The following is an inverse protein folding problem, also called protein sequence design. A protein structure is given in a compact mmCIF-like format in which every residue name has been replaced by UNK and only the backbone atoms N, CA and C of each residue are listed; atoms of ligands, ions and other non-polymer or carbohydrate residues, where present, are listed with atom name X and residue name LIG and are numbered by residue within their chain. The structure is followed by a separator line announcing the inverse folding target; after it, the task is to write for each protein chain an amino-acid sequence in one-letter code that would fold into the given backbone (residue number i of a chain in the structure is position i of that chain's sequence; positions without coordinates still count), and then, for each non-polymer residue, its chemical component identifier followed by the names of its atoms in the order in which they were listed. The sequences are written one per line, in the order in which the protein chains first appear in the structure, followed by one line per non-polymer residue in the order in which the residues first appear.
data_IF_276409091897
#
_entry.id   IF_276409091897
#
_cell.length_a   1.000
_cell.length_b   1.000
_cell.length_c   1.000
_cell.angle_alpha   90.00
_cell.angle_beta   90.00
_cell.angle_gamma   90.00
#
_symmetry.space_group_name_H-M   'P 1'
#
loop_
_entity.id
_entity.type
_entity.pdbx_description
1 polymer ?
#
# COMPACT_ATOMS: atom_id res chain seq x y z
N UNK A 1 -26.38 -13.58 46.04
CA UNK A 1 -24.68 -14.76 45.81
C UNK A 1 -23.81 -13.06 46.00
N UNK A 2 -22.40 -14.31 46.36
CA UNK A 2 -21.43 -13.49 46.62
C UNK A 2 -20.36 -13.34 45.51
N UNK A 3 -19.75 -12.65 44.79
CA UNK A 3 -18.75 -12.96 43.80
C UNK A 3 -17.68 -13.79 43.79
N UNK A 4 -17.43 -14.18 45.42
CA UNK A 4 -16.63 -15.48 45.64
C UNK A 4 -17.66 -16.71 45.22
N UNK A 5 -18.89 -16.95 45.63
CA UNK A 5 -19.84 -18.60 45.31
C UNK A 5 -19.52 -18.35 43.52
N UNK A 6 -19.62 -17.07 42.54
CA UNK A 6 -19.91 -16.92 41.81
C UNK A 6 -18.24 -18.11 40.77
N UNK A 7 -17.15 -17.42 41.62
CA UNK A 7 -16.56 -17.36 40.95
C UNK A 7 -15.96 -19.09 41.57
N UNK A 8 -16.25 -19.43 42.41
CA UNK A 8 -15.74 -20.71 42.99
C UNK A 8 -16.68 -21.87 42.02
N UNK A 9 -17.86 -21.23 41.64
CA UNK A 9 -18.82 -22.16 40.95
C UNK A 9 -17.99 -21.80 39.18
N UNK A 10 -17.72 -21.22 38.53
CA UNK A 10 -17.59 -21.26 37.54
C UNK A 10 -15.54 -21.90 37.41
N UNK A 11 -15.52 -22.54 38.53
CA UNK A 11 -13.52 -23.01 38.39
C UNK A 11 -13.63 -24.24 38.59
N UNK A 12 -15.19 -25.19 38.64
CA UNK A 12 -15.72 -26.26 39.41
C UNK A 12 -16.48 -27.09 38.41
N UNK A 13 -16.49 -25.58 37.31
CA UNK A 13 -17.24 -26.28 36.17
C UNK A 13 -17.06 -26.75 35.17
N UNK A 14 -16.93 -28.59 35.03
CA UNK A 14 -16.19 -29.25 33.77
C UNK A 14 -17.39 -29.65 32.74
N UNK A 15 -17.40 -29.20 31.13
CA UNK A 15 -18.13 -29.82 30.26
C UNK A 15 -17.07 -30.54 29.36
N UNK A 16 -17.60 -32.16 29.37
CA UNK A 16 -16.97 -33.20 28.56
C UNK A 16 -17.12 -32.80 27.34
N UNK A 17 -16.08 -32.97 26.59
CA UNK A 17 -16.26 -32.78 25.36
C UNK A 17 -16.10 -31.61 24.50
N UNK A 18 -15.71 -30.55 25.66
CA UNK A 18 -15.55 -29.22 25.13
C UNK A 18 -14.29 -28.56 25.29
N UNK A 19 -13.24 -28.77 24.48
CA UNK A 19 -11.51 -29.01 24.29
C UNK A 19 -11.52 -29.57 25.38
N UNK A 20 -11.23 -30.28 25.79
CA UNK A 20 -11.05 -31.81 26.82
C UNK A 20 -9.44 -32.33 26.22
N UNK A 21 -8.31 -31.78 27.46
CA UNK A 21 -7.54 -32.13 26.59
C UNK A 21 -7.46 -33.78 27.80
N UNK A 22 -6.79 -34.63 27.22
CA UNK A 22 -6.69 -36.41 27.78
C UNK A 22 -5.13 -36.27 27.82
N UNK A 23 -3.83 -36.23 28.84
CA UNK A 23 -2.54 -36.11 28.85
C UNK A 23 -2.13 -37.37 28.63
N UNK A 24 -1.39 -37.55 27.72
CA UNK A 24 -0.61 -38.40 27.22
C UNK A 24 0.26 -38.52 26.07
N UNK A 25 0.94 -39.51 25.31
CA UNK A 25 2.03 -39.37 24.26
C UNK A 25 1.29 -40.24 23.09
N UNK A 26 0.32 -39.70 22.44
CA UNK A 26 0.13 -38.56 21.78
C UNK A 26 -0.96 -37.87 22.87
N UNK A 27 -0.70 -36.35 23.00
CA UNK A 27 -1.70 -35.56 23.67
C UNK A 27 -2.91 -35.88 22.98
N UNK A 28 -4.03 -35.95 23.51
CA UNK A 28 -5.74 -36.46 22.69
C UNK A 28 -6.25 -34.91 23.21
N UNK A 29 -7.06 -34.10 22.46
CA UNK A 29 -8.08 -33.69 22.37
C UNK A 29 -9.61 -33.73 22.02
N UNK A 30 -10.48 -33.72 22.77
CA UNK A 30 -11.92 -33.51 22.51
C UNK A 30 -12.43 -32.16 21.94
N UNK A 31 -13.01 -32.89 20.83
CA UNK A 31 -14.04 -31.31 21.15
C UNK A 31 -15.20 -31.74 20.21
N UNK A 32 -16.89 -31.06 20.97
CA UNK A 32 -17.84 -31.16 19.95
C UNK A 32 -18.55 -29.62 18.96
N UNK A 33 -17.10 -29.34 18.21
CA UNK A 33 -17.08 -27.94 17.41
C UNK A 33 -17.68 -28.72 16.14
N UNK A 34 -18.45 -28.42 15.66
CA UNK A 34 -19.62 -28.53 14.82
C UNK A 34 -20.43 -27.36 13.94
N UNK A 35 -19.53 -26.01 13.96
CA UNK A 35 -20.10 -24.97 13.39
C UNK A 35 -19.13 -24.11 13.08
N UNK A 36 -19.06 -23.31 12.76
CA UNK A 36 -17.71 -22.01 11.75
C UNK A 36 -17.04 -21.49 12.97
N UNK A 37 -18.18 -21.22 14.13
CA UNK A 37 -17.70 -19.90 15.07
C UNK A 37 -17.29 -21.06 16.12
N UNK A 38 -17.36 -22.41 16.72
CA UNK A 38 -16.83 -23.42 17.27
C UNK A 38 -15.69 -24.06 16.91
N UNK A 39 -15.54 -23.73 15.73
CA UNK A 39 -14.49 -24.40 15.08
C UNK A 39 -12.76 -23.16 14.97
N UNK A 40 -13.64 -22.03 14.82
CA UNK A 40 -12.42 -21.06 15.07
C UNK A 40 -11.98 -21.01 16.36
N UNK A 41 -12.76 -20.89 17.61
CA UNK A 41 -12.54 -21.03 18.95
C UNK A 41 -11.74 -22.42 18.85
N UNK A 42 -12.09 -24.02 18.47
CA UNK A 42 -11.34 -24.96 18.84
C UNK A 42 -9.64 -24.49 17.85
N UNK A 43 -9.77 -23.66 16.37
CA UNK A 43 -8.61 -23.82 16.21
C UNK A 43 -7.56 -22.78 17.03
N UNK A 44 -8.22 -21.55 17.21
CA UNK A 44 -7.31 -20.76 18.66
C UNK A 44 -6.87 -21.62 19.88
N UNK A 45 -7.60 -21.78 20.24
CA UNK A 45 -7.43 -23.14 21.40
C UNK A 45 -6.15 -24.26 21.19
N UNK A 46 -6.22 -24.63 19.78
CA UNK A 46 -5.53 -25.82 19.57
C UNK A 46 -3.76 -25.23 19.00
N UNK A 47 -3.88 -23.51 18.86
CA UNK A 47 -2.51 -22.85 18.49
C UNK A 47 -2.28 -22.10 19.74
N UNK A 48 -2.78 -22.07 20.69
CA UNK A 48 -2.46 -21.42 22.33
C UNK A 48 -1.82 -23.23 22.89
N UNK A 49 -1.54 -24.22 22.66
CA UNK A 49 -1.28 -25.36 23.12
C UNK A 49 0.36 -25.28 23.11
N UNK A 50 0.92 -24.45 21.82
CA UNK A 50 2.04 -24.45 21.48
C UNK A 50 2.18 -25.71 19.94
N UNK A 51 4.02 -25.90 20.03
CA UNK A 51 4.41 -26.74 18.83
C UNK A 51 4.35 -28.28 19.29
N UNK A 52 3.53 -28.84 18.06
CA UNK A 52 3.59 -30.25 17.92
C UNK A 52 4.24 -30.77 16.88
N UNK A 53 5.10 -31.76 16.72
CA UNK A 53 5.81 -31.55 15.22
C UNK A 53 4.90 -32.72 13.95
N UNK A 54 3.52 -32.93 14.61
CA UNK A 54 2.58 -33.79 13.83
C UNK A 54 1.52 -33.70 14.30
N UNK A 55 0.18 -33.21 13.97
CA UNK A 55 -1.60 -33.07 14.61
C UNK A 55 -2.19 -34.13 13.79
N UNK A 56 -3.01 -35.34 14.15
CA UNK A 56 -3.48 -35.51 13.62
C UNK A 56 -5.52 -35.48 14.08
N UNK A 57 -6.07 -35.40 13.20
CA UNK A 57 -7.32 -35.06 13.35
C UNK A 57 -8.18 -36.22 12.92
N UNK A 58 -9.06 -36.92 14.38
CA UNK A 58 -9.95 -37.64 13.37
C UNK A 58 -11.49 -36.57 13.33
N UNK A 59 -11.71 -36.80 12.37
CA UNK A 59 -13.08 -35.94 11.47
C UNK A 59 -14.56 -37.00 11.32
N UNK A 60 -15.19 -36.69 11.92
CA UNK A 60 -16.86 -36.82 11.78
C UNK A 60 -17.80 -35.77 12.17
N UNK A 61 -18.44 -35.37 11.11
CA UNK A 61 -19.38 -34.38 11.19
C UNK A 61 -21.10 -34.65 10.32
N UNK A 62 -22.03 -33.97 10.74
CA UNK A 62 -23.52 -34.04 9.99
C UNK A 62 -23.64 -33.73 8.80
N UNK A 63 -24.24 -34.22 7.88
CA UNK A 63 -24.23 -33.91 6.42
C UNK A 63 -24.83 -32.24 6.47
N UNK A 64 -25.79 -31.90 7.32
CA UNK A 64 -26.13 -30.69 7.21
C UNK A 64 -25.56 -29.78 7.84
N UNK A 65 -24.00 -29.26 8.17
CA UNK A 65 -23.00 -28.36 8.45
C UNK A 65 -22.64 -28.35 7.54
N UNK A 66 -21.76 -26.96 7.63
CA UNK A 66 -20.91 -26.25 6.65
C UNK A 66 -19.55 -26.62 6.78
N UNK A 67 -19.33 -27.54 6.23
CA UNK A 67 -18.29 -27.92 5.88
C UNK A 67 -16.50 -27.36 5.69
N UNK A 68 -17.09 -26.72 4.50
CA UNK A 68 -16.03 -25.88 3.96
C UNK A 68 -15.67 -24.80 4.99
N UNK A 69 -16.46 -23.61 5.34
CA UNK A 69 -15.63 -22.62 6.08
C UNK A 69 -14.89 -23.44 7.64
N UNK A 70 -15.70 -24.69 8.01
CA UNK A 70 -15.15 -25.38 9.30
C UNK A 70 -13.85 -25.87 8.87
N UNK A 71 -13.64 -26.66 7.68
CA UNK A 71 -12.44 -27.34 7.64
C UNK A 71 -11.06 -26.53 6.69
N UNK A 72 -11.73 -25.71 6.35
CA UNK A 72 -10.66 -24.07 6.13
C UNK A 72 -9.98 -23.65 7.03
N UNK A 73 -10.72 -23.74 8.53
CA UNK A 73 -9.96 -22.53 9.27
C UNK A 73 -9.30 -23.97 10.37
N UNK A 74 -9.42 -25.11 10.19
CA UNK A 74 -8.23 -26.18 11.06
C UNK A 74 -7.52 -26.68 9.99
N UNK A 75 -8.03 -26.59 8.87
CA UNK A 75 -7.02 -27.61 8.03
C UNK A 75 -5.48 -27.08 8.12
N UNK A 76 -5.34 -25.67 8.17
CA UNK A 76 -4.11 -25.20 8.54
C UNK A 76 -2.85 -26.40 9.87
N UNK A 77 -3.83 -26.66 10.76
CA UNK A 77 -3.09 -26.78 12.22
C UNK A 77 -3.35 -28.43 11.53
N UNK A 78 -3.83 -29.18 10.53
CA UNK A 78 -3.93 -30.58 10.97
C UNK A 78 -2.99 -31.01 9.55
N UNK A 79 -1.76 -32.12 10.09
CA UNK A 79 -1.10 -32.65 8.95
C UNK A 79 -1.80 -33.96 8.55
N UNK A 80 -2.13 -34.76 8.91
CA UNK A 80 -2.96 -35.76 8.91
C UNK A 80 -4.66 -36.11 9.36
N UNK A 81 -5.46 -36.23 8.27
CA UNK A 81 -6.55 -36.18 8.20
C UNK A 81 -7.57 -37.69 8.22
N UNK A 82 -8.28 -38.36 9.22
CA UNK A 82 -8.88 -39.50 9.47
C UNK A 82 -10.24 -39.26 9.59
N UNK A 83 -10.95 -39.79 8.20
CA UNK A 83 -12.77 -39.25 8.55
C UNK A 83 -13.46 -40.35 9.32
N UNK A 84 -14.49 -40.17 9.53
CA UNK A 84 -15.18 -41.87 10.63
C UNK A 84 -16.65 -41.30 9.67
N UNK A 85 -17.16 -42.14 10.03
CA UNK A 85 -18.83 -42.42 9.71
C UNK A 85 -19.14 -42.16 11.38
N UNK A 86 -20.51 -41.54 11.47
CA UNK A 86 -21.41 -41.47 12.54
C UNK A 86 -22.08 -42.30 12.84
N UNK A 87 -22.83 -43.09 13.61
CA UNK A 87 -24.25 -44.03 13.77
C UNK A 87 -25.09 -43.80 13.64
N UNK A 88 -25.10 -42.30 12.68
CA UNK A 88 -26.78 -41.83 12.73
C UNK A 88 -26.75 -41.22 11.15
N UNK A 89 -28.25 -41.23 10.58
CA UNK A 89 -28.55 -41.26 8.85
C UNK A 89 -28.32 -40.11 8.59
N UNK A 90 -28.08 -38.93 9.86
CA UNK A 90 -27.77 -37.32 9.04
C UNK A 90 -26.29 -37.00 9.33
N UNK A 91 -25.36 -38.10 9.58
CA UNK A 91 -24.10 -38.19 9.22
C UNK A 91 -23.61 -37.94 8.04
N UNK A 92 -23.06 -37.38 7.59
CA UNK A 92 -22.30 -37.50 6.07
C UNK A 92 -21.32 -38.76 5.98
N UNK A 93 -20.11 -39.01 4.97
CA UNK A 93 -20.23 -40.15 5.13
C UNK A 93 -18.71 -39.80 5.10
N UNK A 94 -17.79 -40.54 5.42
CA UNK A 94 -16.25 -40.18 5.80
C UNK A 94 -16.23 -40.26 4.40
N UNK A 95 -16.38 -41.06 3.63
CA UNK A 95 -15.56 -40.84 1.99
C UNK A 95 -15.91 -39.50 1.57
N UNK A 96 -17.36 -39.13 1.75
CA UNK A 96 -17.87 -37.86 1.33
C UNK A 96 -16.91 -36.37 1.93
N UNK A 97 -17.04 -36.74 2.78
CA UNK A 97 -16.03 -35.49 4.02
C UNK A 97 -14.65 -35.15 3.46
N UNK A 98 -14.03 -36.66 2.97
CA UNK A 98 -12.53 -37.01 2.98
C UNK A 98 -12.51 -36.63 0.89
N UNK A 99 -13.42 -36.30 0.27
CA UNK A 99 -13.96 -35.84 -1.09
C UNK A 99 -13.27 -34.27 -1.26
N UNK A 100 -15.04 -33.85 -0.23
CA UNK A 100 -14.62 -32.26 0.01
C UNK A 100 -13.51 -32.02 0.77
N UNK A 101 -12.77 -32.38 1.33
CA UNK A 101 -11.38 -32.01 1.93
C UNK A 101 -10.55 -31.74 0.66
N UNK A 102 -10.23 -32.93 -0.36
CA UNK A 102 -9.83 -32.76 -1.49
C UNK A 102 -10.02 -31.93 -2.34
N UNK A 103 -10.92 -31.59 -2.79
CA UNK A 103 -11.70 -30.48 -3.57
C UNK A 103 -10.94 -28.98 -3.17
N UNK A 104 -11.37 -28.67 -1.29
CA UNK A 104 -10.92 -27.72 -1.09
C UNK A 104 -9.22 -27.82 -1.17
N UNK A 105 -8.66 -28.77 -1.30
CA UNK A 105 -6.96 -28.52 -1.23
C UNK A 105 -6.35 -28.44 -2.81
N UNK A 106 -7.50 -28.84 -3.45
CA UNK A 106 -7.30 -28.53 -4.76
C UNK A 106 -7.33 -27.21 -5.33
N UNK A 107 -8.55 -26.46 -4.55
CA UNK A 107 -8.80 -25.24 -5.28
C UNK A 107 -8.06 -24.33 -4.66
N UNK A 108 -7.38 -24.30 -3.57
CA UNK A 108 -6.32 -23.83 -2.71
C UNK A 108 -4.88 -23.83 -3.68
N UNK A 109 -4.67 -24.85 -4.34
CA UNK A 109 -3.15 -25.67 -5.18
C UNK A 109 -3.59 -24.48 -6.17
N UNK A 110 -4.37 -24.42 -6.97
CA UNK A 110 -4.61 -23.63 -8.09
C UNK A 110 -4.81 -22.32 -7.94
N UNK A 111 -5.32 -21.80 -6.58
CA UNK A 111 -5.22 -20.50 -6.50
C UNK A 111 -3.75 -19.39 -5.97
N UNK A 112 -3.07 -20.50 -5.16
CA UNK A 112 -1.72 -20.38 -5.23
C UNK A 112 -0.71 -20.50 -6.36
N UNK A 113 -0.95 -21.43 -6.97
CA UNK A 113 -0.48 -21.53 -8.19
C UNK A 113 -0.47 -19.86 -9.27
N UNK A 114 -1.89 -19.62 -9.25
CA UNK A 114 -2.14 -18.52 -9.89
C UNK A 114 -1.52 -17.54 -9.21
N UNK A 115 -1.62 -16.89 -8.10
CA UNK A 115 -1.00 -16.09 -7.10
C UNK A 115 0.31 -15.97 -7.53
N UNK A 116 1.02 -17.15 -7.20
CA UNK A 116 2.27 -17.18 -7.28
C UNK A 116 3.14 -16.50 -8.97
N UNK A 117 2.22 -16.92 -10.34
CA UNK A 117 2.52 -16.79 -11.02
C UNK A 117 2.34 -15.39 -11.53
N UNK A 118 1.07 -14.52 -10.96
CA UNK A 118 1.19 -13.27 -10.91
C UNK A 118 1.66 -12.17 -10.10
N UNK A 119 2.59 -12.77 -8.80
CA UNK A 119 3.28 -12.12 -7.82
C UNK A 119 5.25 -12.49 -8.89
N UNK A 120 5.28 -13.43 -9.27
CA UNK A 120 6.60 -13.39 -10.03
C UNK A 120 6.42 -12.40 -11.68
N UNK A 121 5.42 -12.52 -12.32
CA UNK A 121 4.94 -11.01 -13.37
C UNK A 121 5.06 -9.99 -12.60
N UNK A 122 4.43 -9.38 -11.72
CA UNK A 122 4.43 -7.72 -10.92
C UNK A 122 5.58 -7.63 -10.60
N UNK A 123 6.32 -9.07 -9.98
CA UNK A 123 8.34 -8.53 -9.40
C UNK A 123 8.59 -8.15 -10.74
N UNK A 124 8.56 -9.00 -11.82
CA UNK A 124 9.58 -8.51 -13.04
C UNK A 124 9.42 -7.28 -13.48
N UNK A 125 7.92 -6.87 -13.72
CA UNK A 125 7.51 -5.27 -13.74
C UNK A 125 8.02 -4.54 -12.77
N UNK A 126 7.88 -5.01 -11.82
CA UNK A 126 8.25 -3.51 -11.14
C UNK A 126 9.99 -3.59 -11.39
N UNK A 127 10.52 -4.59 -10.94
CA UNK A 127 12.10 -4.49 -10.93
C UNK A 127 12.29 -3.79 -12.41
N UNK A 128 11.54 -4.27 -13.81
CA UNK A 128 12.23 -3.43 -14.84
C UNK A 128 11.60 -2.05 -14.75
N UNK A 129 10.46 -1.29 -14.14
CA UNK A 129 10.28 -0.13 -13.71
C UNK A 129 11.68 0.39 -13.14
N UNK A 130 12.10 0.30 -12.07
CA UNK A 130 12.74 0.11 -11.18
C UNK A 130 14.16 0.54 -12.03
N UNK A 131 14.25 -0.59 -12.96
CA UNK A 131 15.85 -0.02 -13.72
C UNK A 131 15.67 1.09 -14.42
N UNK A 132 14.66 1.48 -15.06
CA UNK A 132 14.44 2.65 -16.28
C UNK A 132 14.57 3.75 -15.06
N UNK A 133 13.55 4.27 -14.03
CA UNK A 133 13.97 4.95 -12.95
C UNK A 133 15.44 5.34 -12.89
N UNK A 134 16.37 3.85 -12.21
CA UNK A 134 17.19 4.38 -11.96
C UNK A 134 18.62 4.87 -12.86
N UNK A 135 18.14 4.61 -14.46
CA UNK A 135 19.00 4.92 -15.45
C UNK A 135 18.65 5.97 -15.90
N UNK A 136 16.94 6.91 -15.80
CA UNK A 136 16.51 8.41 -15.89
C UNK A 136 18.07 9.10 -15.15
N UNK A 137 17.60 8.28 -13.86
CA UNK A 137 18.66 8.98 -12.62
C UNK A 137 20.03 9.42 -12.87
N UNK A 138 20.52 8.30 -13.20
CA UNK A 138 21.82 8.39 -14.14
C UNK A 138 22.13 9.40 -15.04
N UNK A 139 21.41 9.50 -15.82
CA UNK A 139 21.32 10.19 -17.47
C UNK A 139 21.54 11.35 -16.83
N UNK A 140 20.11 11.95 -15.66
CA UNK A 140 19.87 13.22 -15.26
C UNK A 140 21.23 13.64 -14.44
N UNK A 141 21.78 12.71 -13.52
CA UNK A 141 23.17 13.21 -12.75
C UNK A 141 24.50 13.71 -14.11
N UNK A 142 24.69 12.66 -14.96
CA UNK A 142 25.35 12.96 -16.26
C UNK A 142 25.44 14.21 -16.71
N UNK A 143 23.90 14.99 -16.70
CA UNK A 143 23.85 16.08 -17.47
C UNK A 143 23.53 17.29 -16.79
N UNK A 144 23.39 16.91 -15.15
CA UNK A 144 23.75 17.81 -14.50
C UNK A 144 24.99 18.64 -13.80
N UNK A 145 25.87 17.39 -13.92
CA UNK A 145 27.53 17.32 -14.01
C UNK A 145 28.15 18.07 -15.32
N UNK A 146 27.35 17.67 -15.95
CA UNK A 146 28.08 18.85 -17.59
C UNK A 146 27.59 20.17 -17.40
N UNK A 147 26.36 20.43 -17.35
CA UNK A 147 25.83 21.46 -16.92
C UNK A 147 26.59 22.58 -16.29
N UNK A 148 26.89 22.12 -14.75
CA UNK A 148 27.70 22.36 -13.81
C UNK A 148 29.10 22.74 -14.83
N UNK A 149 29.72 21.95 -15.14
CA UNK A 149 30.93 21.98 -15.86
C UNK A 149 31.19 23.20 -17.05
N UNK A 150 30.03 23.61 -17.66
CA UNK A 150 29.66 24.26 -18.56
C UNK A 150 30.00 25.77 -18.10
N UNK A 151 28.81 25.69 -17.01
CA UNK A 151 28.26 27.21 -16.36
C UNK A 151 29.83 27.90 -15.69
N UNK A 152 31.02 27.12 -15.09
CA UNK A 152 31.83 26.84 -14.25
C UNK A 152 33.11 27.77 -16.07
N UNK A 153 33.25 27.19 -16.99
CA UNK A 153 33.93 27.45 -17.79
C UNK A 153 33.60 28.72 -18.71
N UNK A 154 32.27 29.21 -18.70
CA UNK A 154 31.28 30.47 -18.70
C UNK A 154 31.99 31.45 -17.99
N UNK A 155 31.92 31.33 -16.99
CA UNK A 155 31.79 31.99 -15.85
C UNK A 155 33.70 32.43 -16.09
N UNK A 156 34.49 31.61 -16.22
CA UNK A 156 35.45 31.80 -15.93
C UNK A 156 35.97 32.96 -17.27
N UNK A 157 35.53 32.80 -18.48
CA UNK A 157 35.48 33.02 -19.65
C UNK A 157 35.08 34.56 -19.39
N UNK A 158 34.29 35.04 -18.81
CA UNK A 158 33.40 35.99 -18.50
C UNK A 158 34.49 37.17 -17.51
N UNK A 159 35.07 36.30 -17.00
CA UNK A 159 36.10 36.93 -16.19
C UNK A 159 37.35 37.60 -16.63
N UNK A 160 37.72 36.83 -17.38
CA UNK A 160 39.15 36.78 -18.53
C UNK A 160 38.69 37.94 -19.42
N UNK A 161 37.33 38.09 -20.21
CA UNK A 161 37.35 39.20 -20.67
C UNK A 161 36.85 40.52 -20.44
N UNK A 162 37.24 41.19 -19.32
CA UNK A 162 37.08 42.41 -19.34
C UNK A 162 36.01 42.93 -18.39
N UNK A 163 35.72 44.32 -18.24
CA UNK A 163 34.72 45.19 -18.36
C UNK A 163 33.46 44.88 -19.46
N UNK A 164 32.86 43.50 -19.15
CA UNK A 164 31.30 43.24 -20.56
C UNK A 164 30.49 44.75 -20.50
N UNK A 165 30.40 45.70 -21.53
CA UNK A 165 29.30 46.60 -21.64
C UNK A 165 28.20 46.14 -21.86
N UNK A 166 26.76 45.62 -21.41
CA UNK A 166 25.67 45.03 -22.12
C UNK A 166 25.04 46.43 -22.65
N UNK A 167 24.61 46.12 -23.49
CA UNK A 167 23.56 47.47 -24.38
C UNK A 167 22.09 46.77 -24.68
N UNK A 168 21.35 46.83 -23.80
CA UNK A 168 19.94 46.62 -24.19
C UNK A 168 19.51 47.85 -25.15
N UNK A 169 19.22 46.56 -26.44
CA UNK A 169 18.57 46.80 -27.69
C UNK A 169 17.06 46.56 -27.58
N UNK A 170 16.65 47.71 -27.15
CA UNK A 170 15.14 47.43 -27.58
C UNK A 170 14.57 47.75 -29.16
N UNK A 171 14.61 46.29 -29.73
CA UNK A 171 14.59 46.56 -30.95
C UNK A 171 13.16 46.51 -31.03
N UNK A 172 12.35 47.52 -32.10
CA UNK A 172 11.29 48.12 -32.42
C UNK A 172 10.35 47.03 -32.68
N UNK A 173 9.34 46.90 -31.93
CA UNK A 173 8.09 45.41 -32.64
C UNK A 173 7.62 45.93 -34.28
N UNK A 174 7.84 44.74 -34.93
CA UNK A 174 7.54 45.26 -36.29
C UNK A 174 6.27 45.76 -36.58
N UNK A 175 6.35 47.00 -37.36
CA UNK A 175 4.90 47.67 -37.73
C UNK A 175 4.11 46.92 -38.52
N UNK A 176 2.71 46.60 -37.55
CA UNK A 176 1.96 45.60 -38.22
C UNK A 176 1.31 46.78 -39.35
N UNK A 177 1.02 46.00 -40.16
CA UNK A 177 0.94 47.36 -41.70
C UNK A 177 -1.01 46.94 -41.72
N UNK A 178 -1.57 47.72 -42.47
CA UNK A 178 -3.22 48.42 -42.04
C UNK A 178 -4.07 46.98 -43.06
N UNK A 179 -5.05 46.52 -42.30
CA UNK A 179 -6.05 45.64 -42.84
C UNK A 179 -6.03 44.43 -42.57
N UNK A 180 -7.21 43.63 -41.91
CA UNK A 180 -8.57 44.35 -41.61
C UNK A 180 -10.04 43.29 -41.60
N UNK A 181 -10.46 43.75 -40.79
CA UNK A 181 -12.09 42.72 -40.59
C UNK A 181 -11.89 42.01 -39.59
N UNK A 182 -12.79 42.24 -38.39
CA UNK A 182 -13.50 41.28 -37.77
C UNK A 182 -13.89 42.11 -36.66
N UNK A 183 -15.19 42.98 -35.72
CA UNK A 183 -15.95 43.06 -34.98
C UNK A 183 -16.30 41.34 -33.72
N UNK A 184 -16.75 42.47 -32.55
CA UNK A 184 -16.15 43.14 -31.36
C UNK A 184 -16.51 42.16 -29.75
N UNK A 185 -15.49 42.40 -29.39
CA UNK A 185 -15.60 42.02 -28.27
C UNK A 185 -14.91 43.03 -26.60
N UNK A 186 -16.03 43.23 -25.75
CA UNK A 186 -15.84 44.32 -24.87
C UNK A 186 -14.85 44.67 -24.25
N UNK A 187 -14.84 46.00 -23.52
CA UNK A 187 -13.57 46.83 -23.13
C UNK A 187 -12.81 46.18 -21.87
N UNK A 188 -11.35 46.64 -21.94
CA UNK A 188 -10.81 46.80 -20.81
C UNK A 188 -10.23 48.25 -21.06
N UNK A 189 -10.46 49.08 -20.38
CA UNK A 189 -10.29 50.30 -19.70
C UNK A 189 -9.41 49.71 -18.52
N UNK A 190 -8.35 50.34 -17.96
CA UNK A 190 -8.12 52.05 -18.24
C UNK A 190 -6.42 51.97 -17.95
N UNK A 191 -5.96 52.84 -19.04
CA UNK A 191 -4.21 53.33 -19.38
C UNK A 191 -3.64 53.40 -17.61
N UNK A 192 -2.40 53.26 -17.39
CA UNK A 192 -1.80 53.97 -16.79
C UNK A 192 -0.32 53.87 -16.13
N UNK A 193 1.05 54.51 -16.04
CA UNK A 193 1.83 54.73 -16.72
C UNK A 193 2.72 54.17 -16.63
N UNK A 194 3.60 54.47 -17.74
CA UNK A 194 4.97 54.54 -17.90
C UNK A 194 5.91 55.42 -17.09
N UNK A 195 6.91 54.34 -16.25
CA UNK A 195 8.78 54.62 -16.38
C UNK A 195 8.41 56.23 -14.91
N UNK A 196 8.52 55.26 -13.72
CA UNK A 196 9.53 56.22 -12.96
C UNK A 196 9.46 55.08 -11.80
N UNK A 197 10.66 54.44 -11.47
CA UNK A 197 11.00 54.45 -10.48
C UNK A 197 12.45 53.89 -10.18
N UNK A 198 13.08 54.86 -9.13
CA UNK A 198 14.62 54.66 -9.19
C UNK A 198 14.95 53.62 -7.90
N UNK A 199 14.59 52.45 -8.20
CA UNK A 199 15.49 51.75 -7.25
C UNK A 199 17.31 51.46 -7.25
N UNK A 200 17.39 51.77 -6.24
CA UNK A 200 19.51 51.62 -5.88
C UNK A 200 19.51 50.38 -6.30
N UNK A 201 21.04 50.33 -6.35
CA UNK A 201 21.34 48.82 -6.33
C UNK A 201 21.45 48.52 -5.04
N UNK A 202 21.43 47.00 -5.71
CA UNK A 202 21.21 45.40 -3.75
C UNK A 202 20.22 45.36 -4.11
N UNK A 203 19.78 44.14 -4.29
CA UNK A 203 18.57 43.60 -4.05
C UNK A 203 17.99 42.75 -5.40
N UNK A 204 19.11 42.36 -6.29
CA UNK A 204 18.90 40.78 -7.04
C UNK A 204 17.39 40.89 -8.52
N UNK A 205 16.05 41.27 -8.47
CA UNK A 205 15.42 41.68 -9.06
C UNK A 205 14.36 42.89 -9.24
N UNK A 206 14.00 43.64 -10.27
CA UNK A 206 13.37 44.65 -9.99
C UNK A 206 11.74 44.00 -9.36
N UNK A 207 11.23 45.14 -8.81
CA UNK A 207 10.03 44.46 -7.45
C UNK A 207 8.83 43.68 -8.23
N UNK A 208 8.69 43.83 -9.88
CA UNK A 208 7.52 42.83 -10.72
C UNK A 208 7.84 41.67 -10.34
N UNK A 209 9.57 41.51 -10.66
CA UNK A 209 10.20 39.92 -10.96
C UNK A 209 10.18 39.64 -9.26
N UNK A 210 10.29 40.25 -8.55
CA UNK A 210 10.43 39.37 -6.73
C UNK A 210 9.17 39.73 -6.69
N UNK A 211 8.05 39.79 -6.84
CA UNK A 211 6.56 39.61 -6.40
C UNK A 211 6.31 38.73 -7.32
N UNK A 212 6.79 38.40 -8.73
CA UNK A 212 6.39 36.79 -9.21
C UNK A 212 7.47 35.78 -8.80
N UNK A 213 8.25 36.32 -8.53
CA UNK A 213 9.37 35.01 -7.55
C UNK A 213 9.19 34.45 -6.15
N UNK A 214 8.17 35.56 -5.13
CA UNK A 214 7.48 35.46 -4.06
C UNK A 214 6.18 34.65 -4.30
N UNK A 215 5.68 34.88 -5.29
CA UNK A 215 4.60 34.15 -5.82
C UNK A 215 4.69 32.63 -6.25
N UNK A 216 5.60 32.55 -6.98
CA UNK A 216 6.00 30.72 -7.39
C UNK A 216 6.53 30.25 -5.87
N UNK A 217 7.29 30.42 -5.47
CA UNK A 217 7.80 30.23 -4.15
C UNK A 217 6.91 30.03 -3.01
N UNK A 218 5.95 30.52 -3.33
CA UNK A 218 4.47 30.70 -1.95
C UNK A 218 3.82 29.22 -2.73
N UNK A 219 3.77 29.02 -4.01
CA UNK A 219 3.18 28.10 -4.29
C UNK A 219 3.98 26.60 -4.28
N UNK A 220 5.26 27.03 -4.44
CA UNK A 220 5.83 25.33 -3.94
C UNK A 220 5.58 25.02 -2.64
N UNK A 221 5.73 26.36 -1.64
CA UNK A 221 5.75 26.01 -0.37
C UNK A 221 4.27 25.16 0.12
N UNK A 222 2.99 25.86 -0.71
CA UNK A 222 1.77 25.54 -0.35
C UNK A 222 1.29 24.02 -1.35
N UNK A 223 2.26 23.57 -2.37
CA UNK A 223 2.26 21.79 -2.89
C UNK A 223 3.40 21.27 -1.81
N UNK A 224 4.28 21.67 -1.20
CA UNK A 224 4.78 20.69 -0.42
C UNK A 224 4.22 20.78 1.49
N UNK A 225 3.66 21.98 2.08
CA UNK A 225 2.85 21.53 2.52
C UNK A 225 1.52 20.33 2.56
N UNK A 226 0.87 20.82 1.21
CA UNK A 226 -0.11 20.01 0.85
C UNK A 226 0.38 18.26 0.83
N UNK A 227 1.54 17.65 0.12
CA UNK A 227 2.02 16.59 -0.15
C UNK A 227 2.55 15.95 1.22
N UNK A 228 3.26 17.01 2.50
CA UNK A 228 3.05 16.69 4.18
C UNK A 228 1.93 16.36 4.85
N UNK A 229 0.98 17.10 4.58
CA UNK A 229 -0.26 16.49 5.09
C UNK A 229 -0.52 14.90 4.36
N UNK A 230 -0.54 14.56 3.23
CA UNK A 230 -1.21 13.85 2.88
C UNK A 230 -0.11 12.55 3.05
N UNK A 231 1.33 12.92 3.02
CA UNK A 231 1.99 11.72 3.72
C UNK A 231 1.93 11.67 5.83
N UNK A 232 1.66 12.50 6.03
CA UNK A 232 1.05 11.98 7.74
C UNK A 232 -0.42 11.09 7.38
N UNK A 233 -1.66 11.70 6.86
CA UNK A 233 -2.50 10.54 6.78
C UNK A 233 -2.25 9.38 6.38
N UNK A 234 -0.72 9.08 5.65
CA UNK A 234 -1.04 7.55 4.80
C UNK A 234 -0.05 6.92 6.17
N UNK A 235 1.29 7.57 7.16
CA UNK A 235 1.91 7.08 7.96
C UNK A 235 1.47 6.63 9.65
N UNK A 236 0.10 7.34 10.09
CA UNK A 236 -0.83 7.47 11.13
C UNK A 236 -2.19 7.13 10.64
N UNK A 237 -2.67 5.73 11.21
CA UNK A 237 -4.01 5.30 10.91
C UNK A 237 -4.68 5.59 12.11
#
# INVERSE_FOLDING_TARGET
MTAQAVRTGLSMVELPGRFQIVPGQPTLVLDVAHNPHSVAALTANLDAMGYFPTTHAVFGAMADKDWEPMLTKVGPLVDRWYFTDLPTPRADSAENLKAKLQQLQALVAAQNDQARTTLERLTTERDAAQAQVDTQHQQQEMADAQARQEIARLHSELERSGPVRVRISAQPAPACGPGGGGAPGHPSAAADPGAADAAPAYGLLPAANSARLAGVIQEIETLNAAYASCRSLLLHP
#
